data_IF_451497779133
#
_entry.id   IF_451497779133
#
_cell.length_a   1.000
_cell.length_b   1.000
_cell.length_c   1.000
_cell.angle_alpha   90.00
_cell.angle_beta   90.00
_cell.angle_gamma   90.00
#
_symmetry.space_group_name_H-M   'P 1'
#
loop_
_entity.id
_entity.type
_entity.pdbx_description
1 polymer ?
#
# COMPACT_ATOMS: atom_id res chain seq x y z
N UNK A 1 -3.89 -14.85 -4.77
CA UNK A 1 -4.86 -14.25 -4.08
C UNK A 1 -4.47 -13.19 -4.66
N UNK A 2 -5.76 -12.34 -4.80
CA UNK A 2 -5.67 -10.98 -4.98
C UNK A 2 -5.28 -10.30 -4.39
N UNK A 3 -4.66 -9.11 -3.63
CA UNK A 3 -4.58 -8.18 -3.14
C UNK A 3 -4.34 -6.51 -2.98
N UNK A 4 -4.89 -5.77 -2.79
CA UNK A 4 -4.83 -4.40 -2.96
C UNK A 4 -4.12 -4.27 -1.82
N UNK A 5 -3.37 -3.32 -1.82
CA UNK A 5 -1.94 -2.28 -1.15
C UNK A 5 -2.13 -0.88 -1.15
N UNK A 6 -2.60 -0.18 -0.21
CA UNK A 6 -2.46 1.09 0.60
C UNK A 6 -1.07 1.24 1.13
N UNK A 7 -0.60 2.61 0.84
CA UNK A 7 0.86 3.11 0.85
C UNK A 7 1.84 2.14 0.02
N UNK A 8 1.21 1.58 -0.62
CA UNK A 8 2.38 0.79 -1.87
C UNK A 8 4.19 1.62 -2.23
N UNK A 9 3.72 2.83 -1.99
CA UNK A 9 4.64 3.52 -2.53
C UNK A 9 5.82 4.00 -1.48
N UNK A 10 5.60 3.34 -0.26
CA UNK A 10 6.62 3.72 0.90
C UNK A 10 6.87 2.42 0.95
N UNK A 11 8.14 2.02 2.03
CA UNK A 11 9.82 1.06 1.64
C UNK A 11 8.70 -0.29 2.39
N UNK A 12 7.95 -0.22 3.63
CA UNK A 12 7.21 -1.36 3.85
C UNK A 12 6.21 -1.97 2.65
N UNK A 13 5.36 -0.96 1.67
CA UNK A 13 4.75 -1.40 0.79
C UNK A 13 5.30 -2.07 -0.61
N UNK A 14 6.50 -1.30 -1.36
CA UNK A 14 7.40 -1.77 -2.02
C UNK A 14 7.41 -3.50 -1.69
N UNK A 15 8.33 -3.51 -0.25
CA UNK A 15 8.54 -4.89 0.25
C UNK A 15 7.63 -6.02 -0.11
N UNK A 16 6.62 -5.53 0.39
CA UNK A 16 5.22 -6.36 0.69
C UNK A 16 4.62 -6.82 -0.92
N UNK A 17 5.16 -5.63 -1.57
CA UNK A 17 4.19 -6.04 -3.17
C UNK A 17 5.60 -7.53 -3.66
N UNK A 18 6.67 -7.40 -3.74
CA UNK A 18 7.54 -7.81 -4.30
C UNK A 18 7.79 -9.11 -3.33
N UNK A 19 7.42 -9.38 -2.40
CA UNK A 19 7.33 -10.95 -1.19
C UNK A 19 6.05 -11.43 -1.96
N UNK A 20 5.25 -10.43 -1.85
CA UNK A 20 3.53 -10.93 -2.63
C UNK A 20 3.60 -11.84 -3.69
N UNK A 21 4.20 -10.78 -4.57
CA UNK A 21 4.09 -11.49 -6.38
C UNK A 21 5.63 -12.62 -6.12
N UNK A 22 6.68 -13.00 -5.43
CA UNK A 22 7.33 -14.04 -5.49
C UNK A 22 6.69 -15.27 -4.87
N UNK A 23 5.26 -14.85 -3.83
CA UNK A 23 4.90 -15.65 -3.37
C UNK A 23 3.57 -16.32 -4.48
N UNK A 24 3.76 -15.83 -5.49
CA UNK A 24 2.65 -16.02 -6.30
C UNK A 24 1.01 -15.26 -6.56
N UNK A 25 1.10 -14.16 -5.24
CA UNK A 25 0.02 -13.60 -5.56
C UNK A 25 -0.26 -12.52 -6.68
N UNK A 26 -1.31 -12.12 -6.83
CA UNK A 26 -1.78 -10.58 -7.60
C UNK A 26 -1.36 -9.75 -6.68
N UNK A 27 -1.15 -8.30 -7.17
CA UNK A 27 -1.22 -7.44 -6.07
C UNK A 27 -1.92 -6.64 -7.03
N UNK A 28 -2.87 -5.46 -6.69
CA UNK A 28 -2.90 -4.11 -6.65
C UNK A 28 -2.60 -3.13 -5.81
N UNK A 29 -1.64 -2.25 -6.64
CA UNK A 29 -0.95 -1.29 -5.73
C UNK A 29 -1.79 0.24 -6.05
N UNK A 30 -2.75 0.61 -5.01
CA UNK A 30 -3.17 2.04 -5.37
C UNK A 30 -1.73 3.01 -5.07
N UNK A 31 -1.68 4.48 -5.68
CA UNK A 31 -0.78 5.11 -4.98
C UNK A 31 -1.32 6.19 -6.19
N UNK A 32 -1.21 7.55 -5.04
CA UNK A 32 -1.35 8.98 -5.91
C UNK A 32 -0.18 9.19 -6.08
N UNK A 33 1.07 9.06 -6.52
CA UNK A 33 2.12 8.87 -6.63
C UNK A 33 2.65 8.09 -7.41
N UNK A 34 2.02 7.17 -8.62
CA UNK A 34 2.51 5.36 -8.85
C UNK A 34 4.15 5.59 -9.77
N UNK A 35 4.50 7.28 -10.04
CA UNK A 35 5.64 7.57 -10.48
C UNK A 35 6.26 6.70 -9.64
N UNK A 36 6.79 6.76 -8.76
CA UNK A 36 7.61 5.91 -7.63
C UNK A 36 7.74 4.05 -7.91
N UNK A 37 6.83 3.69 -8.24
CA UNK A 37 6.61 2.37 -8.57
C UNK A 37 7.15 2.24 -9.76
N UNK A 38 7.18 2.92 -10.52
CA UNK A 38 7.65 2.41 -12.19
C UNK A 38 8.68 1.61 -12.63
N UNK A 39 9.76 1.17 -11.42
CA UNK A 39 10.27 -0.04 -11.51
C UNK A 39 10.20 -1.01 -10.82
N UNK A 40 8.94 -1.07 -10.41
CA UNK A 40 8.29 -2.82 -10.28
C UNK A 40 7.83 -2.90 -12.06
N UNK A 41 7.96 -3.55 -12.47
CA UNK A 41 7.17 -4.28 -13.36
C UNK A 41 7.35 -5.84 -12.92
N UNK A 42 6.00 -6.48 -13.33
CA UNK A 42 5.50 -8.06 -13.18
C UNK A 42 3.69 -8.18 -14.03
N UNK A 43 3.87 -9.46 -14.42
CA UNK A 43 2.47 -10.12 -15.11
C UNK A 43 1.28 -9.70 -13.89
N UNK A 44 1.26 -9.57 -12.83
CA UNK A 44 0.54 -10.03 -11.53
C UNK A 44 0.22 -8.59 -11.13
N UNK A 45 0.89 -7.98 -11.12
CA UNK A 45 1.06 -6.19 -10.74
C UNK A 45 -0.34 -5.46 -11.40
N UNK A 46 -0.70 -4.89 -10.81
CA UNK A 46 -2.00 -3.75 -11.37
C UNK A 46 -1.49 -2.66 -10.78
N UNK A 47 -0.99 -1.42 -11.23
CA UNK A 47 -0.45 0.29 -10.42
C UNK A 47 -2.22 0.91 -10.81
N UNK A 48 -2.80 1.00 -9.49
CA UNK A 48 -3.90 1.86 -10.15
C UNK A 48 -3.32 3.24 -9.56
N UNK A 49 -3.43 4.80 -10.42
CA UNK A 49 -3.77 6.04 -9.69
C UNK A 49 -5.02 5.95 -8.78
N UNK A 50 -4.81 6.76 -7.69
CA UNK A 50 -6.02 7.17 -7.11
C UNK A 50 -5.87 7.98 -5.80
N UNK A 51 -6.38 8.64 -5.21
CA UNK A 51 -7.03 9.21 -3.84
C UNK A 51 -8.11 8.62 -3.03
N UNK A 52 -7.15 8.79 -1.95
CA UNK A 52 -8.16 7.74 -0.82
C UNK A 52 -9.66 9.01 -0.65
N UNK A 53 -9.13 9.89 -0.90
CA UNK A 53 -10.72 10.87 -0.42
C UNK A 53 -11.68 10.90 -1.86
N UNK A 54 -11.19 9.77 -2.51
CA UNK A 54 -12.04 9.36 -3.77
C UNK A 54 -12.97 8.07 -3.27
N UNK A 55 -14.48 7.71 -3.33
CA UNK A 55 -14.59 6.76 -3.22
C UNK A 55 -14.26 5.44 -3.91
N UNK A 56 -14.77 5.97 -5.57
CA UNK A 56 -15.03 5.46 -6.72
C UNK A 56 -13.87 4.72 -6.76
N UNK A 57 -12.49 5.06 -6.86
CA UNK A 57 -11.53 4.88 -6.90
C UNK A 57 -11.13 3.71 -6.00
N UNK A 58 -11.56 3.77 -4.88
CA UNK A 58 -11.12 3.27 -3.78
C UNK A 58 -12.01 1.64 -4.21
N UNK A 59 -12.94 2.12 -4.63
CA UNK A 59 -14.01 0.81 -4.85
C UNK A 59 -13.26 0.06 -5.65
N UNK A 60 -13.05 0.53 -6.97
CA UNK A 60 -12.34 0.02 -8.12
C UNK A 60 -10.89 -0.62 -7.47
N UNK A 61 -10.14 -0.24 -6.88
CA UNK A 61 -9.27 -0.85 -6.61
C UNK A 61 -9.37 -2.15 -5.66
N UNK A 62 -10.24 -2.40 -4.59
CA UNK A 62 -11.01 -2.98 -3.59
C UNK A 62 -12.04 -4.15 -4.46
N UNK A 63 -12.38 -3.78 -5.73
CA UNK A 63 -13.66 -5.08 -6.10
C UNK A 63 -12.95 -6.06 -6.85
N UNK A 64 -12.98 -7.37 -6.03
CA UNK A 64 -12.89 -8.26 -6.60
C UNK A 64 -11.27 -9.03 -6.41
N UNK A 65 -10.69 -8.63 -5.14
CA UNK A 65 -9.67 -8.71 -4.19
C UNK A 65 -10.45 -10.03 -3.34
N UNK A 66 -9.08 -10.35 -2.22
CA UNK A 66 -9.52 -11.85 -1.73
C UNK A 66 -9.06 -10.86 -0.29
N UNK A 67 -8.03 -9.42 -0.39
CA UNK A 67 -7.79 -8.97 1.08
C UNK A 67 -7.08 -7.64 0.19
N UNK A 68 -7.47 -6.88 1.71
CA UNK A 68 -6.74 -5.56 1.23
C UNK A 68 -5.84 -5.48 2.52
N UNK A 69 -4.60 -4.44 1.81
CA UNK A 69 -3.58 -4.04 3.35
C UNK A 69 -3.39 -2.89 3.36
N UNK A 70 -3.43 -2.16 4.38
CA UNK A 70 -3.41 -0.81 4.69
C UNK A 70 -2.31 -0.53 5.37
N UNK A 71 -0.98 0.21 4.65
CA UNK A 71 0.05 0.92 5.11
C UNK A 71 0.11 1.89 4.91
N UNK A 72 -1.34 2.47 5.27
CA UNK A 72 -0.97 3.69 5.67
C UNK A 72 -0.70 4.43 6.83
N UNK A 73 0.65 4.94 6.82
CA UNK A 73 0.89 5.62 8.23
C UNK A 73 1.19 7.48 7.79
N UNK A 74 1.05 7.89 8.89
CA UNK A 74 1.13 9.40 8.87
C UNK A 74 1.89 9.81 8.17
N UNK A 75 2.57 11.12 7.41
CA UNK A 75 3.37 12.02 7.09
C UNK A 75 4.24 12.58 7.90
N UNK A 76 5.29 12.14 9.01
CA UNK A 76 5.85 12.90 10.15
C UNK A 76 5.71 12.41 11.42
N UNK A 77 6.18 13.01 12.20
CA UNK A 77 6.08 13.13 13.60
C UNK A 77 4.89 13.41 14.25
N UNK A 78 4.12 12.89 14.04
CA UNK A 78 2.65 12.55 14.87
C UNK A 78 3.53 12.66 16.23
N UNK A 79 3.02 13.66 17.10
CA UNK A 79 3.69 13.77 18.33
C UNK A 79 1.99 13.65 19.60
N UNK A 80 1.82 13.14 20.50
CA UNK A 80 0.45 13.07 21.59
C UNK A 80 0.05 12.30 20.43
N UNK A 81 0.08 11.26 20.17
CA UNK A 81 -1.07 10.38 19.98
C UNK A 81 -0.55 8.86 20.42
N UNK A 82 -1.19 7.93 21.32
CA UNK A 82 -0.66 6.49 21.63
C UNK A 82 -0.20 5.69 20.41
N UNK A 83 -0.44 6.32 19.37
CA UNK A 83 0.47 5.45 18.07
C UNK A 83 1.67 5.85 18.22
N UNK A 84 1.95 7.16 18.62
CA UNK A 84 3.28 8.16 18.30
C UNK A 84 4.33 7.50 19.73
N UNK A 85 3.44 7.08 20.61
CA UNK A 85 4.13 6.56 22.14
C UNK A 85 4.90 5.43 22.23
N UNK A 86 3.65 4.09 21.18
CA UNK A 86 3.97 3.17 21.58
C UNK A 86 5.25 2.88 20.61
N UNK A 87 5.78 3.64 19.27
CA UNK A 87 6.84 3.58 18.47
C UNK A 87 8.38 4.34 19.47
N UNK A 88 7.97 5.00 20.13
CA UNK A 88 9.22 5.81 20.92
C UNK A 88 9.62 4.78 22.00
N UNK A 89 10.16 3.56 21.89
CA UNK A 89 10.66 2.73 23.06
C UNK A 89 11.61 2.69 23.27
N UNK A 90 12.37 3.74 24.00
CA UNK A 90 13.71 3.78 23.80
C UNK A 90 14.20 1.90 24.61
N UNK A 91 15.02 1.31 23.56
CA UNK A 91 15.79 0.07 24.38
C UNK A 91 17.34 0.66 24.93
#
# INVERSE_FOLDING_TARGET
>A
MKITVFGSTGPLGMELIKQALEAGHAVVAFARSIEKLSHLTHERLDIIKGDLSNRTEIERAVTGVDAVISLLGPKGKIMNTELSDGVNIKS
#
